data_IF_557763597033
#
_entry.id   IF_557763597033
#
_cell.length_a   1.000
_cell.length_b   1.000
_cell.length_c   1.000
_cell.angle_alpha   90.00
_cell.angle_beta   90.00
_cell.angle_gamma   90.00
#
_symmetry.space_group_name_H-M   'P 1'
#
loop_
_entity.id
_entity.type
_entity.pdbx_description
1 polymer ?
2 non-polymer ?
3 non-polymer ?
4 non-polymer ?
5 non-polymer ?
6 water ?
#
# COMPACT_ATOMS: atom_id res chain seq x y z
N UNK A 4 1.39 20.59 -0.83
CA UNK A 4 0.10 21.04 -0.23
C UNK A 4 -0.58 19.97 0.64
N UNK A 5 -0.62 18.72 0.18
CA UNK A 5 -1.33 17.65 0.90
C UNK A 5 -0.76 17.45 2.29
N UNK A 6 0.54 17.18 2.37
CA UNK A 6 1.17 16.92 3.65
C UNK A 6 1.24 18.16 4.54
N UNK A 7 1.42 19.33 3.93
CA UNK A 7 1.43 20.55 4.73
C UNK A 7 0.05 20.73 5.37
N UNK A 8 -1.02 20.47 4.63
CA UNK A 8 -2.38 20.66 5.12
C UNK A 8 -2.79 19.63 6.15
N UNK A 9 -2.52 18.36 5.87
CA UNK A 9 -3.00 17.30 6.75
C UNK A 9 -1.99 16.95 7.82
N UNK A 10 -0.71 17.12 7.51
CA UNK A 10 0.34 16.89 8.45
C UNK A 10 0.38 15.49 9.02
N UNK A 11 0.52 15.44 10.32
CA UNK A 11 0.65 14.22 11.04
C UNK A 11 -0.62 13.39 10.98
N UNK A 12 -0.53 12.19 10.43
CA UNK A 12 -1.69 11.30 10.40
C UNK A 12 -1.72 10.49 11.66
N UNK A 13 -2.90 10.10 12.11
CA UNK A 13 -3.04 9.22 13.25
C UNK A 13 -4.35 8.46 13.10
N UNK A 14 -4.54 7.49 13.99
CA UNK A 14 -5.79 6.76 14.07
C UNK A 14 -6.63 7.22 15.26
N UNK A 15 -7.88 7.59 15.01
CA UNK A 15 -8.80 8.00 16.06
C UNK A 15 -10.08 7.24 15.87
N UNK A 16 -10.46 6.43 16.86
CA UNK A 16 -11.69 5.65 16.79
C UNK A 16 -11.77 4.82 15.51
N UNK A 17 -10.64 4.21 15.17
CA UNK A 17 -10.57 3.31 14.04
C UNK A 17 -10.53 3.95 12.67
N UNK A 18 -10.32 5.26 12.62
CA UNK A 18 -10.32 6.03 11.39
C UNK A 18 -9.00 6.75 11.20
N UNK A 19 -8.54 6.80 9.95
CA UNK A 19 -7.40 7.64 9.63
C UNK A 19 -7.84 9.09 9.63
N UNK A 20 -7.12 9.90 10.43
CA UNK A 20 -7.40 11.32 10.56
C UNK A 20 -6.11 12.12 10.42
N UNK A 21 -6.30 13.41 10.11
CA UNK A 21 -5.20 14.33 10.05
C UNK A 21 -4.93 14.96 11.41
N UNK A 22 -3.98 15.88 11.45
CA UNK A 22 -3.50 16.44 12.70
C UNK A 22 -4.51 17.35 13.38
N UNK A 23 -5.60 17.69 12.69
CA UNK A 23 -6.71 18.45 13.28
C UNK A 23 -7.93 17.55 13.54
N UNK A 24 -7.72 16.23 13.46
CA UNK A 24 -8.72 15.26 13.82
C UNK A 24 -9.77 14.98 12.77
N UNK A 25 -9.57 15.51 11.56
CA UNK A 25 -10.51 15.32 10.47
C UNK A 25 -10.18 14.05 9.70
N UNK A 26 -11.19 13.29 9.32
CA UNK A 26 -10.97 12.11 8.48
C UNK A 26 -10.28 12.50 7.20
N UNK A 27 -9.32 11.69 6.78
CA UNK A 27 -8.67 11.89 5.51
C UNK A 27 -8.58 10.55 4.80
N UNK A 28 -8.76 10.59 3.49
CA UNK A 28 -8.68 9.42 2.66
C UNK A 28 -7.56 9.61 1.65
N UNK A 29 -6.59 8.71 1.69
CA UNK A 29 -5.50 8.70 0.74
C UNK A 29 -5.87 7.81 -0.43
N UNK A 30 -5.52 8.27 -1.64
CA UNK A 30 -5.73 7.50 -2.85
C UNK A 30 -4.52 7.69 -3.75
N UNK A 31 -3.94 6.60 -4.18
CA UNK A 31 -2.75 6.69 -5.02
C UNK A 31 -2.41 5.40 -5.71
N UNK A 32 -1.16 5.33 -6.13
CA UNK A 32 -0.63 4.22 -6.89
C UNK A 32 0.46 3.51 -6.14
N UNK A 33 0.53 2.21 -6.36
CA UNK A 33 1.67 1.39 -6.01
C UNK A 33 2.57 1.18 -7.20
N UNK A 34 3.87 1.19 -6.96
CA UNK A 34 4.77 0.63 -7.94
C UNK A 34 4.50 -0.86 -8.07
N UNK A 35 5.01 -1.44 -9.15
CA UNK A 35 5.12 -2.89 -9.22
C UNK A 35 6.44 -3.20 -8.50
N UNK A 36 6.99 -4.39 -8.63
CA UNK A 36 8.20 -4.70 -7.90
C UNK A 36 9.34 -3.78 -8.31
N UNK A 37 10.00 -3.17 -7.34
CA UNK A 37 11.07 -2.23 -7.61
C UNK A 37 12.28 -2.88 -8.27
N UNK A 38 12.43 -4.19 -8.13
CA UNK A 38 13.52 -4.93 -8.79
C UNK A 38 13.26 -5.15 -10.28
N UNK A 39 12.04 -4.93 -10.74
CA UNK A 39 11.65 -5.17 -12.12
C UNK A 39 11.27 -3.92 -12.87
N UNK A 40 10.59 -2.99 -12.20
CA UNK A 40 9.96 -1.83 -12.86
C UNK A 40 10.26 -0.56 -12.09
N UNK A 41 11.45 -0.50 -11.53
CA UNK A 41 11.91 0.64 -10.78
C UNK A 41 12.04 1.91 -11.59
N UNK A 42 12.17 1.79 -12.92
CA UNK A 42 12.31 2.98 -13.74
C UNK A 42 11.09 3.87 -13.70
N UNK A 43 9.91 3.33 -13.32
CA UNK A 43 8.70 4.12 -13.22
C UNK A 43 8.59 4.88 -11.92
N UNK A 44 9.57 4.71 -11.03
CA UNK A 44 9.54 5.34 -9.70
C UNK A 44 10.60 6.43 -9.68
N UNK A 45 10.19 7.68 -9.81
CA UNK A 45 11.11 8.80 -9.84
C UNK A 45 10.32 10.06 -9.56
N UNK A 46 11.02 11.13 -9.21
CA UNK A 46 10.36 12.39 -8.94
C UNK A 46 9.42 12.82 -10.07
N UNK A 47 9.88 12.74 -11.31
CA UNK A 47 9.08 13.27 -12.40
C UNK A 47 7.79 12.47 -12.61
N UNK A 48 7.84 11.15 -12.57
CA UNK A 48 6.63 10.34 -12.70
C UNK A 48 5.67 10.56 -11.53
N UNK A 49 6.22 10.67 -10.33
CA UNK A 49 5.42 10.91 -9.15
C UNK A 49 4.79 12.29 -9.15
N UNK A 50 5.53 13.27 -9.67
CA UNK A 50 4.95 14.60 -9.84
C UNK A 50 3.80 14.59 -10.84
N UNK A 51 3.96 13.86 -11.95
CA UNK A 51 2.89 13.75 -12.94
C UNK A 51 1.66 13.06 -12.33
N UNK A 52 1.89 12.00 -11.57
CA UNK A 52 0.77 11.35 -10.87
C UNK A 52 0.09 12.30 -9.91
N UNK A 53 0.85 13.10 -9.19
CA UNK A 53 0.27 14.06 -8.26
C UNK A 53 -0.56 15.09 -9.02
N UNK A 54 0.02 15.66 -10.08
CA UNK A 54 -0.56 16.80 -10.76
C UNK A 54 -1.66 16.42 -11.73
N UNK A 55 -1.48 15.34 -12.46
CA UNK A 55 -2.44 14.93 -13.48
C UNK A 55 -3.46 13.92 -12.97
N UNK A 56 -3.06 13.00 -12.10
CA UNK A 56 -4.02 12.05 -11.54
C UNK A 56 -4.62 12.51 -10.22
N UNK A 57 -3.91 13.36 -9.48
CA UNK A 57 -4.38 13.77 -8.18
C UNK A 57 -3.98 12.84 -7.04
N UNK A 58 -2.95 12.03 -7.19
CA UNK A 58 -2.57 11.14 -6.10
C UNK A 58 -2.12 11.94 -4.90
N UNK A 59 -2.37 11.38 -3.72
CA UNK A 59 -1.83 11.94 -2.47
C UNK A 59 -1.04 10.95 -1.64
N UNK A 60 -0.77 9.77 -2.22
CA UNK A 60 0.08 8.77 -1.62
C UNK A 60 0.71 7.97 -2.76
N UNK A 61 1.92 7.49 -2.50
CA UNK A 61 2.61 6.59 -3.41
C UNK A 61 3.19 5.44 -2.61
N UNK A 62 3.00 4.22 -3.09
CA UNK A 62 3.47 3.02 -2.43
C UNK A 62 4.67 2.43 -3.16
N UNK A 63 5.77 2.28 -2.45
CA UNK A 63 7.02 1.72 -2.96
C UNK A 63 7.06 0.26 -2.57
N UNK A 64 6.80 -0.61 -3.55
CA UNK A 64 6.65 -2.05 -3.32
C UNK A 64 7.99 -2.75 -3.47
N UNK A 65 8.69 -2.87 -2.35
CA UNK A 65 10.00 -3.49 -2.34
C UNK A 65 9.87 -4.97 -2.03
N UNK A 66 9.75 -5.79 -3.06
CA UNK A 66 9.79 -7.23 -2.89
C UNK A 66 11.01 -7.58 -2.08
N UNK A 67 10.83 -8.54 -1.19
CA UNK A 67 11.90 -9.12 -0.42
C UNK A 67 12.55 -10.29 -1.16
N UNK A 68 11.73 -11.21 -1.65
CA UNK A 68 12.18 -12.33 -2.47
C UNK A 68 11.95 -12.01 -3.96
N UNK A 69 11.96 -13.03 -4.81
CA UNK A 69 11.71 -12.86 -6.25
C UNK A 69 12.70 -11.85 -6.87
N UNK A 70 13.95 -11.92 -6.45
CA UNK A 70 14.98 -11.01 -6.94
C UNK A 70 15.02 -9.65 -6.30
N UNK A 71 14.22 -9.48 -5.23
CA UNK A 71 14.17 -8.26 -4.46
C UNK A 71 15.27 -8.12 -3.43
N UNK A 72 14.94 -7.45 -2.34
CA UNK A 72 15.89 -6.95 -1.37
C UNK A 72 16.83 -7.99 -0.77
N UNK A 73 16.31 -9.18 -0.46
CA UNK A 73 17.16 -10.21 0.15
C UNK A 73 18.25 -10.67 -0.85
N UNK A 74 17.87 -10.78 -2.11
CA UNK A 74 18.76 -11.22 -3.20
C UNK A 74 19.70 -10.11 -3.64
N UNK A 75 19.21 -8.87 -3.64
CA UNK A 75 19.96 -7.71 -4.09
C UNK A 75 19.44 -6.49 -3.33
N UNK A 76 20.12 -6.11 -2.24
CA UNK A 76 19.59 -5.06 -1.39
C UNK A 76 19.67 -3.67 -1.96
N UNK A 77 20.25 -3.51 -3.16
CA UNK A 77 20.37 -2.20 -3.75
C UNK A 77 19.00 -1.55 -3.98
N UNK A 78 17.96 -2.36 -4.04
CA UNK A 78 16.64 -1.81 -4.24
C UNK A 78 16.19 -0.89 -3.09
N UNK A 79 16.79 -1.02 -1.90
CA UNK A 79 16.45 -0.09 -0.82
C UNK A 79 16.74 1.34 -1.20
N UNK A 80 17.71 1.57 -2.07
CA UNK A 80 18.02 2.92 -2.49
C UNK A 80 16.91 3.49 -3.35
N UNK A 81 16.20 2.64 -4.09
CA UNK A 81 15.05 3.11 -4.85
C UNK A 81 13.89 3.49 -3.92
N UNK A 82 13.71 2.73 -2.83
CA UNK A 82 12.75 3.13 -1.81
C UNK A 82 13.09 4.54 -1.30
N UNK A 83 14.36 4.76 -0.98
CA UNK A 83 14.81 6.09 -0.51
C UNK A 83 14.48 7.16 -1.57
N UNK A 84 14.76 6.88 -2.84
CA UNK A 84 14.40 7.84 -3.88
C UNK A 84 12.92 8.18 -3.88
N UNK A 85 12.09 7.15 -3.72
CA UNK A 85 10.67 7.37 -3.67
C UNK A 85 10.23 8.21 -2.47
N UNK A 86 10.80 7.90 -1.31
CA UNK A 86 10.44 8.65 -0.10
C UNK A 86 10.84 10.11 -0.24
N UNK A 87 12.03 10.33 -0.77
CA UNK A 87 12.51 11.69 -0.98
C UNK A 87 11.69 12.46 -1.98
N UNK A 88 11.26 11.79 -3.04
CA UNK A 88 10.35 12.41 -3.98
C UNK A 88 9.00 12.79 -3.32
N UNK A 89 8.45 11.90 -2.50
CA UNK A 89 7.20 12.19 -1.82
C UNK A 89 7.33 13.38 -0.89
N UNK A 90 8.47 13.44 -0.19
CA UNK A 90 8.74 14.59 0.68
C UNK A 90 8.81 15.87 -0.16
N UNK A 91 9.50 15.83 -1.28
CA UNK A 91 9.64 17.01 -2.12
C UNK A 91 8.31 17.43 -2.75
N UNK A 92 7.44 16.46 -3.04
CA UNK A 92 6.17 16.69 -3.67
C UNK A 92 5.01 16.90 -2.68
N UNK A 93 5.31 16.77 -1.40
CA UNK A 93 4.37 16.97 -0.30
C UNK A 93 3.19 16.01 -0.38
N UNK A 94 3.50 14.74 -0.64
CA UNK A 94 2.51 13.67 -0.58
C UNK A 94 3.00 12.59 0.40
N UNK A 95 2.10 11.69 0.76
CA UNK A 95 2.43 10.60 1.64
C UNK A 95 3.10 9.46 0.86
N UNK A 96 3.82 8.60 1.57
CA UNK A 96 4.54 7.51 0.94
C UNK A 96 4.49 6.29 1.82
N UNK A 97 4.21 5.15 1.20
CA UNK A 97 4.20 3.88 1.91
C UNK A 97 5.46 3.09 1.57
N UNK A 98 6.22 2.72 2.60
CA UNK A 98 7.38 1.88 2.49
C UNK A 98 6.92 0.44 2.71
N UNK A 99 6.87 -0.35 1.64
CA UNK A 99 6.28 -1.68 1.67
C UNK A 99 7.31 -2.78 1.59
N UNK A 100 7.47 -3.49 2.71
CA UNK A 100 8.28 -4.71 2.81
C UNK A 100 7.44 -5.81 2.18
N UNK A 101 7.70 -6.07 0.91
CA UNK A 101 6.70 -6.70 0.06
C UNK A 101 6.94 -8.21 -0.01
N UNK A 102 6.56 -8.87 1.07
CA UNK A 102 6.63 -10.31 1.15
C UNK A 102 5.54 -10.92 0.27
N UNK A 103 5.80 -12.11 -0.26
CA UNK A 103 4.80 -12.81 -1.07
C UNK A 103 5.17 -14.29 -1.10
N UNK A 104 6.13 -14.68 -1.95
CA UNK A 104 6.54 -16.09 -1.97
C UNK A 104 7.15 -16.53 -0.66
N UNK A 105 7.86 -15.60 -0.01
CA UNK A 105 8.32 -15.72 1.35
C UNK A 105 7.10 -15.42 2.23
N UNK A 106 6.25 -16.44 2.36
CA UNK A 106 4.85 -16.25 2.74
C UNK A 106 4.62 -15.98 4.22
N UNK A 107 5.59 -16.33 5.04
CA UNK A 107 5.57 -16.07 6.46
C UNK A 107 6.49 -14.90 6.71
N UNK A 108 6.01 -13.82 7.32
CA UNK A 108 6.87 -12.65 7.54
C UNK A 108 8.04 -12.97 8.46
N UNK A 109 7.95 -14.04 9.23
CA UNK A 109 9.05 -14.40 10.08
C UNK A 109 10.30 -14.89 9.34
N UNK A 110 10.17 -15.29 8.07
CA UNK A 110 11.31 -15.86 7.34
C UNK A 110 12.45 -14.85 7.30
N UNK A 111 12.14 -13.60 6.96
CA UNK A 111 13.14 -12.54 6.87
C UNK A 111 12.97 -11.48 7.94
N UNK A 112 12.52 -11.89 9.12
CA UNK A 112 12.28 -10.92 10.20
C UNK A 112 13.53 -10.18 10.64
N UNK A 113 14.69 -10.84 10.69
CA UNK A 113 15.92 -10.14 11.11
C UNK A 113 16.24 -9.02 10.12
N UNK A 114 16.14 -9.33 8.84
CA UNK A 114 16.37 -8.35 7.80
C UNK A 114 15.34 -7.25 7.83
N UNK A 115 14.08 -7.59 8.12
CA UNK A 115 13.03 -6.60 8.20
C UNK A 115 13.29 -5.62 9.32
N UNK A 116 13.68 -6.14 10.48
CA UNK A 116 13.96 -5.27 11.61
C UNK A 116 15.10 -4.30 11.27
N UNK A 117 16.15 -4.78 10.62
CA UNK A 117 17.26 -3.89 10.26
C UNK A 117 16.85 -2.87 9.23
N UNK A 118 16.07 -3.30 8.26
CA UNK A 118 15.56 -2.40 7.23
C UNK A 118 14.67 -1.30 7.79
N UNK A 119 13.74 -1.70 8.65
CA UNK A 119 12.85 -0.69 9.24
C UNK A 119 13.56 0.18 10.26
N UNK A 120 14.57 -0.34 10.95
CA UNK A 120 15.44 0.52 11.78
C UNK A 120 16.02 1.62 10.90
N UNK A 121 16.62 1.23 9.79
CA UNK A 121 17.28 2.20 8.92
C UNK A 121 16.28 3.23 8.39
N UNK A 122 15.14 2.76 7.86
CA UNK A 122 14.18 3.66 7.25
C UNK A 122 13.59 4.61 8.27
N UNK A 123 13.28 4.11 9.46
CA UNK A 123 12.70 4.96 10.49
C UNK A 123 13.73 5.93 11.09
N UNK A 124 15.00 5.54 11.13
CA UNK A 124 16.05 6.47 11.53
C UNK A 124 16.17 7.60 10.52
N UNK A 125 16.12 7.27 9.24
CA UNK A 125 16.28 8.28 8.20
C UNK A 125 15.10 9.23 8.13
N UNK A 126 13.90 8.67 8.17
CA UNK A 126 12.69 9.39 7.79
C UNK A 126 11.68 9.58 8.91
N UNK A 127 12.03 9.15 10.11
CA UNK A 127 11.11 9.16 11.22
C UNK A 127 10.68 10.51 11.74
N UNK A 128 11.33 11.59 11.31
CA UNK A 128 10.85 12.93 11.65
C UNK A 128 10.19 13.67 10.48
N UNK A 129 9.66 12.91 9.52
CA UNK A 129 8.79 13.43 8.50
C UNK A 129 7.40 12.82 8.66
N UNK A 130 6.34 13.58 8.43
CA UNK A 130 4.97 13.05 8.56
C UNK A 130 4.52 12.27 7.32
N UNK A 131 5.35 12.24 6.28
CA UNK A 131 4.93 11.62 5.03
C UNK A 131 4.89 10.11 5.09
N UNK A 132 5.69 9.53 5.98
CA UNK A 132 6.00 8.11 5.91
C UNK A 132 4.91 7.27 6.59
N UNK A 133 4.56 6.19 5.88
CA UNK A 133 3.73 5.12 6.38
C UNK A 133 4.50 3.83 6.17
N UNK A 134 4.60 3.00 7.21
CA UNK A 134 5.41 1.77 7.12
C UNK A 134 4.50 0.59 6.92
N UNK A 135 4.70 -0.18 5.87
CA UNK A 135 3.91 -1.39 5.60
C UNK A 135 4.83 -2.58 5.78
N UNK A 136 4.72 -3.25 6.94
CA UNK A 136 5.75 -4.17 7.37
C UNK A 136 5.71 -5.59 6.83
N UNK A 137 4.61 -5.96 6.17
CA UNK A 137 4.49 -7.29 5.55
C UNK A 137 3.35 -7.33 4.57
N UNK A 138 3.63 -7.07 3.30
CA UNK A 138 2.61 -6.96 2.28
C UNK A 138 1.50 -8.02 2.41
N UNK A 139 1.81 -9.28 2.15
CA UNK A 139 0.80 -10.36 2.04
C UNK A 139 1.30 -11.64 2.67
N UNK A 140 1.15 -11.75 3.99
CA UNK A 140 1.24 -13.06 4.61
C UNK A 140 0.25 -13.99 3.92
N UNK A 141 0.65 -15.24 3.71
CA UNK A 141 -0.23 -16.19 3.06
C UNK A 141 0.16 -17.59 3.42
N UNK A 142 -0.76 -18.52 3.15
CA UNK A 142 -0.58 -19.93 3.49
C UNK A 142 -1.38 -20.31 4.71
N UNK A 143 -1.84 -21.56 4.72
CA UNK A 143 -2.63 -22.06 5.85
C UNK A 143 -1.82 -22.18 7.13
N UNK A 144 -0.50 -22.23 7.00
CA UNK A 144 0.41 -22.31 8.14
C UNK A 144 0.88 -20.95 8.65
N UNK A 145 0.30 -19.86 8.13
CA UNK A 145 0.61 -18.52 8.57
C UNK A 145 -0.68 -17.87 9.07
N UNK A 146 -0.78 -17.76 10.39
CA UNK A 146 -1.96 -17.17 10.99
C UNK A 146 -1.61 -15.90 11.73
N UNK A 147 -2.66 -15.10 11.97
CA UNK A 147 -2.54 -13.89 12.74
C UNK A 147 -1.92 -14.12 14.11
N UNK A 148 -2.51 -15.02 14.88
CA UNK A 148 -2.09 -15.20 16.26
C UNK A 148 -0.75 -15.86 16.40
N UNK A 149 -0.41 -16.78 15.51
CA UNK A 149 0.82 -17.56 15.66
C UNK A 149 2.03 -16.97 14.95
N UNK A 150 1.81 -16.29 13.82
CA UNK A 150 2.90 -15.79 13.01
C UNK A 150 2.90 -14.29 12.83
N UNK A 151 1.77 -13.70 12.43
CA UNK A 151 1.80 -12.32 11.97
C UNK A 151 1.85 -11.34 13.14
N UNK A 152 0.98 -11.52 14.12
CA UNK A 152 0.96 -10.62 15.26
C UNK A 152 2.31 -10.64 15.99
N UNK A 153 2.90 -11.81 16.29
CA UNK A 153 4.21 -11.80 16.96
C UNK A 153 5.29 -11.14 16.12
N UNK A 154 5.25 -11.34 14.80
CA UNK A 154 6.18 -10.63 13.92
C UNK A 154 6.04 -9.13 14.08
N UNK A 155 4.80 -8.65 14.03
CA UNK A 155 4.54 -7.23 14.18
C UNK A 155 5.03 -6.72 15.52
N UNK A 156 4.87 -7.53 16.55
CA UNK A 156 5.31 -7.15 17.90
C UNK A 156 6.83 -7.15 18.09
N UNK A 157 7.56 -7.66 17.11
CA UNK A 157 9.01 -7.49 17.05
C UNK A 157 9.41 -6.27 16.20
N UNK A 158 8.75 -6.06 15.08
CA UNK A 158 9.15 -5.00 14.16
C UNK A 158 8.66 -3.63 14.62
N UNK A 159 7.42 -3.55 15.12
CA UNK A 159 6.87 -2.26 15.55
C UNK A 159 7.77 -1.58 16.60
N UNK A 160 8.27 -2.29 17.63
CA UNK A 160 9.16 -1.60 18.59
C UNK A 160 10.39 -0.97 17.95
N UNK A 161 10.95 -1.64 16.95
CA UNK A 161 12.13 -1.14 16.26
C UNK A 161 11.79 0.21 15.61
N UNK A 162 10.66 0.27 14.90
CA UNK A 162 10.19 1.50 14.28
C UNK A 162 9.91 2.56 15.36
N UNK A 163 9.22 2.17 16.41
CA UNK A 163 8.77 3.12 17.41
C UNK A 163 9.89 3.75 18.20
N UNK A 164 11.02 3.07 18.28
CA UNK A 164 12.17 3.63 18.91
C UNK A 164 12.69 4.86 18.17
N UNK A 165 12.43 4.92 16.86
CA UNK A 165 12.85 6.06 16.01
C UNK A 165 11.74 6.97 15.58
N UNK A 166 10.49 6.50 15.60
CA UNK A 166 9.35 7.16 15.01
C UNK A 166 8.14 6.76 15.83
N UNK A 167 7.77 7.59 16.81
CA UNK A 167 6.84 7.07 17.80
C UNK A 167 5.39 6.98 17.35
N UNK A 168 5.05 7.56 16.21
CA UNK A 168 3.62 7.61 15.89
C UNK A 168 3.20 7.72 14.43
N UNK A 169 4.11 7.69 13.45
CA UNK A 169 3.63 7.55 12.07
C UNK A 169 2.90 6.21 11.91
N UNK A 170 2.01 6.16 10.93
CA UNK A 170 1.19 4.99 10.73
C UNK A 170 1.99 3.77 10.32
N UNK A 171 1.62 2.63 10.90
CA UNK A 171 2.14 1.34 10.48
C UNK A 171 0.97 0.48 10.01
N UNK A 172 1.11 -0.03 8.78
CA UNK A 172 0.15 -0.95 8.19
C UNK A 172 0.71 -2.38 8.35
N UNK A 173 -0.11 -3.26 8.91
CA UNK A 173 0.27 -4.65 9.16
C UNK A 173 -0.60 -5.58 8.31
N UNK A 174 0.10 -6.39 7.52
CA UNK A 174 -0.56 -7.39 6.70
C UNK A 174 -1.34 -8.38 7.49
N UNK A 175 -2.31 -8.98 6.83
CA UNK A 175 -3.17 -9.98 7.45
C UNK A 175 -3.10 -11.30 6.68
N UNK A 176 -3.70 -12.34 7.24
CA UNK A 176 -3.58 -13.66 6.65
C UNK A 176 -4.30 -13.77 5.33
N UNK A 177 -3.96 -14.85 4.62
CA UNK A 177 -4.64 -15.19 3.36
C UNK A 177 -4.51 -14.04 2.34
N UNK A 178 -3.27 -13.64 2.12
CA UNK A 178 -2.90 -12.54 1.21
C UNK A 178 -3.58 -11.23 1.62
N UNK A 179 -3.48 -10.92 2.90
CA UNK A 179 -4.08 -9.70 3.45
C UNK A 179 -5.57 -9.59 3.18
N UNK A 180 -6.27 -10.70 3.38
CA UNK A 180 -7.73 -10.69 3.37
C UNK A 180 -8.34 -10.92 4.74
N UNK A 181 -7.62 -11.58 5.66
CA UNK A 181 -8.21 -12.05 6.90
C UNK A 181 -8.17 -10.97 7.98
N UNK A 182 -8.90 -9.91 7.71
CA UNK A 182 -9.05 -8.84 8.68
C UNK A 182 -9.94 -9.22 9.85
N UNK A 183 -10.76 -10.23 9.69
CA UNK A 183 -11.61 -10.68 10.80
C UNK A 183 -10.77 -11.14 11.97
N UNK A 184 -9.80 -12.01 11.72
CA UNK A 184 -9.01 -12.51 12.83
C UNK A 184 -8.14 -11.42 13.45
N UNK A 185 -7.57 -10.54 12.63
CA UNK A 185 -6.78 -9.44 13.18
C UNK A 185 -7.65 -8.55 14.05
N UNK A 186 -8.86 -8.25 13.59
CA UNK A 186 -9.75 -7.33 14.29
C UNK A 186 -10.20 -7.87 15.65
N UNK A 187 -10.22 -9.19 15.76
CA UNK A 187 -10.56 -9.84 17.02
C UNK A 187 -9.38 -9.99 17.97
N UNK A 188 -8.18 -9.62 17.53
CA UNK A 188 -6.98 -9.82 18.31
C UNK A 188 -5.96 -8.72 17.97
N UNK A 189 -6.39 -7.49 18.21
CA UNK A 189 -5.68 -6.32 17.72
C UNK A 189 -4.36 -6.10 18.45
N UNK A 190 -3.43 -5.48 17.73
CA UNK A 190 -2.17 -4.98 18.29
C UNK A 190 -2.42 -3.82 19.24
N UNK A 191 -1.48 -3.60 20.13
CA UNK A 191 -1.59 -2.52 21.12
C UNK A 191 -1.35 -1.14 20.53
N UNK A 192 -0.46 -1.02 19.57
CA UNK A 192 -0.04 0.31 19.13
C UNK A 192 -1.24 1.09 18.60
N UNK A 193 -1.44 2.34 19.04
CA UNK A 193 -2.62 3.07 18.65
C UNK A 193 -2.61 3.60 17.22
N UNK A 194 -1.48 3.58 16.54
CA UNK A 194 -1.38 4.09 15.19
C UNK A 194 -1.09 2.99 14.19
N UNK A 195 -1.70 1.85 14.41
CA UNK A 195 -1.65 0.72 13.51
C UNK A 195 -2.95 0.64 12.69
N UNK A 196 -2.77 0.16 11.47
CA UNK A 196 -3.87 -0.23 10.59
C UNK A 196 -3.56 -1.62 10.07
N UNK A 197 -4.61 -2.33 9.68
CA UNK A 197 -4.49 -3.66 9.10
C UNK A 197 -4.70 -3.56 7.62
N UNK A 198 -3.89 -4.25 6.85
CA UNK A 198 -4.02 -4.25 5.41
C UNK A 198 -5.18 -5.14 4.98
N UNK A 199 -5.90 -4.66 3.98
CA UNK A 199 -6.87 -5.45 3.24
C UNK A 199 -6.62 -5.26 1.76
N UNK A 200 -6.49 -6.36 1.02
CA UNK A 200 -6.22 -6.32 -0.42
C UNK A 200 -7.33 -7.03 -1.17
N UNK A 201 -7.73 -6.48 -2.30
CA UNK A 201 -8.76 -7.10 -3.13
C UNK A 201 -8.43 -6.98 -4.59
N UNK A 202 -9.00 -7.89 -5.38
CA UNK A 202 -8.93 -7.87 -6.82
C UNK A 202 -10.35 -7.95 -7.36
N UNK A 203 -10.68 -7.04 -8.27
CA UNK A 203 -12.05 -6.91 -8.76
C UNK A 203 -12.53 -8.11 -9.55
N UNK A 204 -11.65 -8.98 -10.01
CA UNK A 204 -12.07 -10.23 -10.65
C UNK A 204 -12.66 -11.24 -9.71
N UNK A 205 -12.61 -11.01 -8.42
CA UNK A 205 -13.26 -11.83 -7.42
C UNK A 205 -14.56 -11.17 -7.02
N UNK A 206 -15.63 -11.95 -6.96
CA UNK A 206 -16.90 -11.41 -6.49
C UNK A 206 -16.73 -11.02 -5.02
N UNK A 207 -17.03 -9.76 -4.70
CA UNK A 207 -16.54 -9.18 -3.45
C UNK A 207 -17.54 -8.95 -2.33
N UNK A 208 -18.76 -9.46 -2.42
CA UNK A 208 -19.78 -9.01 -1.45
C UNK A 208 -19.46 -9.47 -0.04
N UNK A 209 -19.00 -10.71 0.13
CA UNK A 209 -18.68 -11.16 1.48
C UNK A 209 -17.42 -10.49 2.00
N UNK A 210 -16.44 -10.24 1.12
CA UNK A 210 -15.22 -9.54 1.50
C UNK A 210 -15.52 -8.14 2.01
N UNK A 211 -16.46 -7.46 1.37
CA UNK A 211 -16.92 -6.16 1.90
C UNK A 211 -17.55 -6.32 3.27
N UNK A 212 -18.38 -7.34 3.45
CA UNK A 212 -19.01 -7.57 4.76
C UNK A 212 -17.96 -7.88 5.83
N UNK A 213 -16.87 -8.55 5.47
CA UNK A 213 -15.80 -8.85 6.43
C UNK A 213 -15.02 -7.58 6.79
N UNK A 214 -14.76 -6.72 5.83
CA UNK A 214 -14.15 -5.44 6.13
C UNK A 214 -15.07 -4.69 7.10
N UNK A 215 -16.38 -4.65 6.85
CA UNK A 215 -17.26 -4.01 7.80
C UNK A 215 -17.21 -4.63 9.19
N UNK A 216 -17.13 -5.96 9.28
CA UNK A 216 -16.96 -6.63 10.57
C UNK A 216 -15.73 -6.10 11.29
N UNK A 217 -14.62 -6.02 10.57
CA UNK A 217 -13.38 -5.54 11.16
C UNK A 217 -13.49 -4.12 11.65
N UNK A 218 -14.07 -3.25 10.82
CA UNK A 218 -14.31 -1.86 11.19
C UNK A 218 -15.16 -1.78 12.45
N UNK A 219 -16.15 -2.66 12.56
CA UNK A 219 -17.03 -2.67 13.71
C UNK A 219 -16.35 -3.10 15.01
N UNK A 220 -15.17 -3.69 14.94
CA UNK A 220 -14.38 -4.01 16.13
C UNK A 220 -13.44 -2.89 16.48
N UNK A 221 -13.52 -1.78 15.77
CA UNK A 221 -12.65 -0.64 16.02
C UNK A 221 -11.29 -0.71 15.37
N UNK A 222 -11.09 -1.71 14.51
CA UNK A 222 -9.85 -1.86 13.76
C UNK A 222 -9.85 -0.87 12.60
N UNK A 223 -8.71 -0.23 12.36
CA UNK A 223 -8.54 0.62 11.18
C UNK A 223 -7.98 -0.20 10.04
N UNK A 224 -8.48 0.03 8.83
CA UNK A 224 -8.12 -0.76 7.66
C UNK A 224 -7.57 0.16 6.59
N UNK A 225 -6.43 -0.20 6.01
CA UNK A 225 -5.88 0.51 4.86
C UNK A 225 -5.88 -0.48 3.71
N UNK A 226 -6.50 -0.10 2.58
CA UNK A 226 -6.50 -1.00 1.39
C UNK A 226 -5.21 -0.72 0.63
N UNK A 227 -4.11 -1.25 1.15
CA UNK A 227 -2.78 -0.85 0.67
C UNK A 227 -2.47 -1.40 -0.68
N UNK A 228 -3.30 -2.30 -1.21
CA UNK A 228 -3.13 -2.79 -2.57
C UNK A 228 -4.47 -3.33 -3.04
N UNK A 229 -4.85 -2.93 -4.25
CA UNK A 229 -6.00 -3.53 -4.91
C UNK A 229 -5.79 -3.43 -6.41
N UNK A 230 -6.46 -4.32 -7.15
CA UNK A 230 -6.40 -4.27 -8.59
C UNK A 230 -7.74 -4.41 -9.27
N UNK A 231 -7.79 -3.96 -10.52
CA UNK A 231 -8.97 -4.10 -11.35
C UNK A 231 -9.06 -5.48 -12.02
N UNK A 232 -8.01 -6.26 -11.90
CA UNK A 232 -7.84 -7.56 -12.55
C UNK A 232 -8.33 -8.70 -11.66
N UNK A 233 -8.13 -9.92 -12.13
CA UNK A 233 -8.19 -11.10 -11.28
C UNK A 233 -7.03 -11.09 -10.27
N UNK A 234 -7.09 -12.00 -9.30
CA UNK A 234 -6.18 -12.02 -8.16
C UNK A 234 -4.74 -12.27 -8.52
N UNK A 235 -4.51 -12.76 -9.74
CA UNK A 235 -3.16 -12.99 -10.24
C UNK A 235 -2.45 -11.71 -10.70
N UNK A 236 -3.19 -10.63 -10.82
CA UNK A 236 -2.71 -9.41 -11.45
C UNK A 236 -3.03 -9.34 -12.93
N UNK A 237 -3.60 -10.42 -13.47
CA UNK A 237 -3.94 -10.51 -14.89
C UNK A 237 -5.38 -11.01 -15.07
N UNK A 238 -5.72 -11.55 -16.24
CA UNK A 238 -7.01 -12.23 -16.43
C UNK A 238 -8.23 -11.36 -16.72
N UNK A 239 -8.01 -10.20 -17.31
CA UNK A 239 -9.12 -9.35 -17.67
C UNK A 239 -9.29 -8.25 -16.66
N UNK A 240 -10.09 -7.27 -17.02
CA UNK A 240 -10.34 -6.10 -16.21
C UNK A 240 -11.83 -6.19 -15.82
N UNK A 241 -12.14 -5.75 -14.61
CA UNK A 241 -13.46 -5.96 -13.99
C UNK A 241 -13.94 -4.65 -13.39
N UNK A 242 -14.25 -3.70 -14.27
CA UNK A 242 -14.52 -2.36 -13.81
C UNK A 242 -15.84 -2.20 -13.07
N UNK A 243 -16.82 -3.04 -13.36
CA UNK A 243 -18.07 -2.95 -12.64
C UNK A 243 -17.83 -3.26 -11.15
N UNK A 244 -17.17 -4.37 -10.87
CA UNK A 244 -16.89 -4.73 -9.48
C UNK A 244 -15.89 -3.74 -8.88
N UNK A 245 -14.96 -3.25 -9.67
CA UNK A 245 -14.01 -2.25 -9.13
C UNK A 245 -14.78 -1.03 -8.66
N UNK A 246 -15.77 -0.58 -9.43
CA UNK A 246 -16.55 0.59 -9.03
C UNK A 246 -17.34 0.35 -7.72
N UNK A 247 -17.89 -0.86 -7.57
CA UNK A 247 -18.56 -1.21 -6.33
C UNK A 247 -17.59 -1.06 -5.15
N UNK A 248 -16.37 -1.55 -5.29
CA UNK A 248 -15.37 -1.38 -4.26
C UNK A 248 -14.99 0.07 -4.04
N UNK A 249 -14.81 0.83 -5.11
CA UNK A 249 -14.49 2.26 -4.98
C UNK A 249 -15.55 2.96 -4.13
N UNK A 250 -16.81 2.71 -4.44
CA UNK A 250 -17.88 3.36 -3.70
C UNK A 250 -17.91 2.92 -2.23
N UNK A 251 -17.70 1.63 -2.00
CA UNK A 251 -17.58 1.07 -0.67
C UNK A 251 -16.47 1.76 0.13
N UNK A 252 -15.31 1.92 -0.48
CA UNK A 252 -14.19 2.53 0.22
C UNK A 252 -14.45 3.98 0.53
N UNK A 253 -15.13 4.68 -0.37
CA UNK A 253 -15.47 6.09 -0.12
C UNK A 253 -16.42 6.20 1.06
N UNK A 254 -17.42 5.35 1.09
CA UNK A 254 -18.41 5.35 2.16
C UNK A 254 -17.81 5.06 3.53
N UNK A 255 -16.77 4.24 3.53
CA UNK A 255 -16.11 3.80 4.77
C UNK A 255 -14.78 4.56 5.10
N UNK A 256 -14.44 5.65 4.40
CA UNK A 256 -13.16 6.37 4.69
C UNK A 256 -11.95 5.48 4.56
N UNK A 257 -11.95 4.60 3.55
CA UNK A 257 -10.82 3.71 3.41
C UNK A 257 -9.84 4.22 2.38
N UNK A 258 -8.60 4.39 2.82
CA UNK A 258 -7.51 4.80 1.95
C UNK A 258 -7.06 3.62 1.09
N UNK A 259 -6.44 3.92 -0.05
CA UNK A 259 -6.07 2.90 -0.97
C UNK A 259 -4.93 3.25 -1.88
N UNK A 260 -4.27 2.20 -2.35
CA UNK A 260 -3.25 2.28 -3.41
C UNK A 260 -3.53 1.19 -4.43
N UNK A 261 -3.54 1.56 -5.71
CA UNK A 261 -3.84 0.66 -6.80
C UNK A 261 -2.56 0.00 -7.34
N UNK A 262 -2.67 -1.29 -7.63
CA UNK A 262 -1.62 -2.09 -8.25
C UNK A 262 -1.88 -2.16 -9.75
N UNK A 263 -0.99 -1.68 -10.62
CA UNK A 263 0.30 -1.08 -10.31
C UNK A 263 0.78 -0.20 -11.46
N UNK A 264 1.79 0.61 -11.14
CA UNK A 264 2.38 1.52 -12.10
C UNK A 264 3.50 0.84 -12.88
N UNK A 265 3.12 0.20 -13.97
CA UNK A 265 4.05 -0.47 -14.86
C UNK A 265 3.41 -0.61 -16.22
N UNK A 266 4.26 -0.89 -17.20
CA UNK A 266 3.84 -1.21 -18.56
C UNK A 266 3.75 -2.70 -18.85
N UNK A 267 3.93 -3.53 -17.84
CA UNK A 267 3.84 -4.98 -18.01
C UNK A 267 2.54 -5.38 -18.69
N UNK A 268 2.59 -6.40 -19.54
CA UNK A 268 1.40 -6.85 -20.26
C UNK A 268 0.54 -7.74 -19.39
N UNK A 269 -0.10 -7.12 -18.42
CA UNK A 269 -1.07 -7.78 -17.57
C UNK A 269 -2.18 -6.80 -17.29
N UNK A 270 -3.41 -7.33 -17.01
CA UNK A 270 -4.56 -6.40 -16.92
C UNK A 270 -4.48 -5.33 -15.82
N UNK A 271 -3.83 -5.64 -14.71
CA UNK A 271 -3.75 -4.67 -13.64
C UNK A 271 -2.78 -3.52 -13.91
N UNK A 272 -1.90 -3.68 -14.89
CA UNK A 272 -0.89 -2.65 -15.16
C UNK A 272 -1.58 -1.39 -15.65
N UNK A 273 -1.16 -0.23 -15.13
CA UNK A 273 -1.78 1.05 -15.44
C UNK A 273 -1.37 1.63 -16.78
N UNK A 274 -0.23 1.20 -17.31
CA UNK A 274 0.40 1.84 -18.46
C UNK A 274 0.51 0.90 -19.63
N UNK A 275 0.51 1.49 -20.82
CA UNK A 275 0.74 0.72 -22.03
C UNK A 275 2.22 0.58 -22.30
N UNK A 276 2.57 -0.48 -23.05
CA UNK A 276 3.92 -0.56 -23.53
C UNK A 276 4.09 0.69 -24.38
N UNK A 277 5.17 1.40 -24.13
CA UNK A 277 5.41 2.66 -24.76
C UNK A 277 5.39 3.86 -23.80
N UNK A 278 4.71 3.73 -22.65
CA UNK A 278 4.58 4.83 -21.71
C UNK A 278 5.94 5.29 -21.16
N UNK A 279 6.13 6.59 -21.12
CA UNK A 279 7.38 7.20 -20.69
C UNK A 279 7.54 6.99 -19.19
N UNK A 280 8.68 6.49 -18.75
CA UNK A 280 8.86 6.21 -17.31
C UNK A 280 8.90 7.45 -16.44
N UNK A 281 9.00 8.64 -17.06
CA UNK A 281 9.03 9.90 -16.34
C UNK A 281 7.70 10.67 -16.42
N UNK A 282 6.62 10.05 -16.89
CA UNK A 282 5.28 10.64 -16.85
C UNK A 282 4.87 11.27 -18.16
N UNK A 283 3.82 12.07 -18.09
CA UNK A 283 3.33 12.83 -19.25
C UNK A 283 2.40 12.06 -20.15
N UNK A 284 1.85 10.96 -19.64
CA UNK A 284 1.08 9.99 -20.43
C UNK A 284 -0.16 10.59 -21.05
N UNK A 285 -0.31 10.32 -22.34
CA UNK A 285 -1.56 10.61 -23.04
C UNK A 285 -2.56 9.51 -22.74
N UNK A 286 -3.80 9.71 -23.16
CA UNK A 286 -4.82 8.75 -22.88
C UNK A 286 -4.47 7.44 -23.56
N UNK A 287 -3.84 7.49 -24.74
CA UNK A 287 -3.50 6.26 -25.44
C UNK A 287 -2.39 5.47 -24.75
N UNK A 288 -1.64 6.12 -23.85
CA UNK A 288 -0.56 5.47 -23.12
C UNK A 288 -0.99 4.88 -21.76
N UNK A 289 -2.25 5.08 -21.41
CA UNK A 289 -2.84 4.41 -20.25
C UNK A 289 -3.59 3.18 -20.69
N UNK A 290 -3.49 2.13 -19.91
CA UNK A 290 -4.27 0.93 -20.14
C UNK A 290 -5.71 1.15 -19.72
N UNK A 291 -6.58 0.20 -20.05
CA UNK A 291 -7.93 0.31 -19.54
C UNK A 291 -8.00 0.43 -18.00
N UNK A 292 -7.15 -0.30 -17.30
CA UNK A 292 -7.08 -0.18 -15.85
C UNK A 292 -6.60 1.22 -15.44
N UNK A 293 -5.52 1.69 -16.04
CA UNK A 293 -4.99 2.99 -15.68
C UNK A 293 -5.94 4.13 -15.93
N UNK A 294 -6.66 4.06 -17.06
CA UNK A 294 -7.64 5.07 -17.39
C UNK A 294 -8.70 5.18 -16.29
N UNK A 295 -9.20 4.03 -15.85
CA UNK A 295 -10.20 3.97 -14.81
C UNK A 295 -9.65 4.51 -13.49
N UNK A 296 -8.48 4.03 -13.08
CA UNK A 296 -7.92 4.44 -11.79
C UNK A 296 -7.68 5.97 -11.78
N UNK A 297 -7.11 6.49 -12.86
CA UNK A 297 -6.87 7.93 -12.97
C UNK A 297 -8.19 8.68 -12.81
N UNK A 298 -9.23 8.19 -13.47
CA UNK A 298 -10.54 8.83 -13.35
C UNK A 298 -11.02 8.83 -11.92
N UNK A 299 -10.86 7.69 -11.23
CA UNK A 299 -11.32 7.60 -9.85
C UNK A 299 -10.60 8.61 -8.96
N UNK A 300 -9.29 8.76 -9.15
CA UNK A 300 -8.54 9.69 -8.31
C UNK A 300 -8.84 11.13 -8.67
N UNK A 301 -8.99 11.42 -9.96
CA UNK A 301 -9.34 12.80 -10.40
C UNK A 301 -10.72 13.21 -9.90
N UNK A 302 -11.67 12.28 -9.91
CA UNK A 302 -13.05 12.52 -9.41
C UNK A 302 -13.05 12.88 -7.95
N UNK A 303 -12.11 12.31 -7.22
CA UNK A 303 -12.03 12.47 -5.78
C UNK A 303 -11.48 13.82 -5.43
X LIG B 1 2.04 -9.07 -10.29
X LIG B 1 2.61 -10.10 -11.29
X LIG B 1 3.72 -10.94 -10.65
X LIG B 1 3.20 -11.54 -9.35
X LIG B 1 4.23 -12.37 -8.59
X LIG B 1 1.63 -9.77 -9.01
X LIG B 1 0.95 -8.37 -10.85
X LIG B 1 3.11 -9.45 -12.44
X LIG B 1 4.15 -11.98 -11.52
X LIG B 1 2.76 -10.48 -8.50
X LIG B 1 5.30 -11.53 -8.21
X LIG C 1 -1.51 -9.68 -7.84
X LIG C 1 -0.72 -8.90 -6.82
X LIG C 1 0.80 -9.21 -6.85
X LIG C 1 1.50 -8.46 -5.72
X LIG C 1 0.85 -8.79 -4.37
X LIG C 1 -1.32 -11.08 -7.68
X LIG C 1 -1.24 -9.30 -5.56
X LIG C 1 1.36 -8.82 -8.09
X LIG C 1 2.85 -8.78 -5.63
X LIG C 1 -0.60 -8.57 -4.49
X LIG D 1 -1.24 -7.29 22.23
X LIG D 1 -0.41 -8.38 22.39
X LIG D 1 -2.38 -7.45 23.21
X LIG D 1 -3.15 -8.59 22.85
X LIG D 1 -3.18 -6.15 23.18
X LIG D 1 -4.38 -6.36 23.91
X LIG E 1 -5.85 -15.77 16.09
X LIG E 1 -5.64 -14.44 16.47
X LIG E 1 -4.96 -16.43 15.03
X LIG E 1 -5.56 -16.15 13.84
X LIG E 1 -5.00 -17.96 15.18
X LIG E 1 -3.78 -18.70 15.01
X LIG F 1 5.86 21.93 -6.34
X LIG F 1 4.98 21.81 -7.49
X LIG F 1 7.18 22.38 -6.81
X LIG F 1 6.05 20.64 -5.66
X LIG F 1 5.32 22.89 -5.39
#
# INVERSE_FOLDING_TARGET
>A
DNDSVVEEHGQLSISNGELVNERGEQVQLKGMSSHGLQWYGQFVNYESMKWLRDDWGINVFRAAMYTSSGGYIDDPSVKEKVKEAVEAAIDLDIYVIIDWHILSDNDPNIYKEEAKDFFDEMSELYGDYPNVIYEIANEPNGSDVTWGNQIKPYAEEVIPIIRNNDPNNIIIVGTGTWSQDVHHAADNQLADPNVMYAFHFYAGTHGQNLRDQVDYALDQGAAIFVSEWGTSAATGDGGVFLDEAQVWIDFMDERNLSWANWSLTHKDESSAALMPGANPTGGWTEAELSPSGTFVREKIRES
>B hetero
1 BGC C2 C3 C4 C5 C6 C1 O2 O3 O4 O5 O6
>C hetero
1 OXZ C6 C5 C4 C3 C2 O6 O5 O4 O3 N1
>D hetero
1 GOL C1 O1 C2 O2 C3 O3
>E hetero
1 GOL C1 O1 C2 O2 C3 O3
>F hetero
1 SO4 S O1 O2 O3 O4
#
